data_IF_140852211067
#
_entry.id   IF_140852211067
#
_cell.length_a   1.000
_cell.length_b   1.000
_cell.length_c   1.000
_cell.angle_alpha   90.00
_cell.angle_beta   90.00
_cell.angle_gamma   90.00
#
_symmetry.space_group_name_H-M   'P 1'
#
loop_
_entity.id
_entity.type
_entity.pdbx_description
1 polymer ?
#
# COMPACT_ATOMS: atom_id res chain seq x y z
N UNK A 1 1.32 -16.30 -8.01
CA UNK A 1 1.75 -15.33 -7.39
C UNK A 1 0.45 -14.30 -7.05
N UNK A 2 0.08 -14.00 -6.22
CA UNK A 2 -1.07 -12.93 -5.44
C UNK A 2 -0.32 -11.68 -5.84
N UNK A 3 -1.19 -10.83 -6.91
CA UNK A 3 -0.28 -9.61 -6.76
C UNK A 3 -0.52 -8.94 -6.21
N UNK A 4 -0.12 -8.95 -4.80
CA UNK A 4 -0.24 -8.19 -3.40
C UNK A 4 -0.30 -6.34 -3.80
N UNK A 5 0.39 -6.23 -5.24
CA UNK A 5 0.94 -4.96 -5.86
C UNK A 5 -0.74 -3.92 -6.44
N UNK A 6 -1.39 -4.88 -7.20
CA UNK A 6 -2.14 -4.25 -7.67
C UNK A 6 -2.82 -3.11 -6.92
N UNK A 7 -3.65 -3.31 -5.81
CA UNK A 7 -4.05 -2.07 -5.33
C UNK A 7 -2.97 -0.79 -4.92
N UNK A 8 -1.89 -1.15 -4.61
CA UNK A 8 -0.94 -0.25 -4.62
C UNK A 8 -0.96 0.53 -5.98
N UNK A 9 -0.21 0.33 -7.20
CA UNK A 9 -0.49 0.12 -8.55
C UNK A 9 -1.76 1.20 -8.91
N UNK A 10 -2.41 0.76 -8.67
CA UNK A 10 -4.01 1.47 -8.92
C UNK A 10 -4.52 3.05 -8.18
N UNK A 11 -3.77 2.90 -7.20
CA UNK A 11 -3.70 3.94 -6.29
C UNK A 11 -2.68 5.48 -6.53
N UNK A 12 -1.54 4.69 -7.33
CA UNK A 12 -0.03 5.30 -7.39
C UNK A 12 -0.38 4.75 -9.24
N UNK A 13 -0.55 5.18 -10.27
CA UNK A 13 -0.55 4.98 -11.32
C UNK A 13 0.76 5.41 -12.28
N UNK A 14 1.08 6.59 -11.81
CA UNK A 14 2.43 7.14 -12.18
C UNK A 14 3.58 6.60 -11.65
N UNK A 15 3.61 5.71 -10.72
CA UNK A 15 4.43 4.71 -10.11
C UNK A 15 4.73 3.35 -10.08
N UNK A 16 3.20 3.36 -11.10
CA UNK A 16 3.46 1.75 -11.15
C UNK A 16 4.54 1.14 -11.42
N UNK A 17 5.19 1.43 -12.54
CA UNK A 17 6.92 0.64 -12.93
C UNK A 17 7.63 0.43 -11.63
N UNK A 18 8.02 1.57 -10.77
CA UNK A 18 8.55 1.66 -9.74
C UNK A 18 7.84 0.74 -8.46
N UNK A 19 6.57 0.79 -8.04
CA UNK A 19 6.44 -0.25 -7.65
C UNK A 19 6.26 -1.60 -7.67
N UNK A 20 6.55 -2.26 -9.37
CA UNK A 20 6.70 -3.75 -9.47
C UNK A 20 8.28 -3.78 -8.98
N UNK A 21 8.90 -3.05 -9.83
CA UNK A 21 10.48 -3.23 -9.60
C UNK A 21 10.52 -3.01 -8.09
N UNK A 22 10.29 -1.95 -7.35
CA UNK A 22 10.83 -2.18 -6.00
C UNK A 22 10.47 -3.91 -4.93
N UNK A 23 8.98 -3.90 -6.00
CA UNK A 23 8.44 -5.17 -4.96
C UNK A 23 9.21 -6.42 -5.50
N UNK A 24 9.69 -6.40 -6.55
CA UNK A 24 10.20 -7.62 -7.13
C UNK A 24 11.57 -8.29 -6.43
N UNK A 25 11.92 -6.99 -5.84
CA UNK A 25 13.68 -7.26 -4.96
C UNK A 25 13.47 -6.70 -3.29
N UNK A 26 12.25 -6.27 -3.46
CA UNK A 26 11.96 -6.01 -1.40
C UNK A 26 11.18 -6.54 -1.03
N UNK A 27 11.18 -7.64 0.02
CA UNK A 27 9.67 -7.66 0.72
C UNK A 27 8.84 -7.24 1.43
N UNK A 28 9.72 -6.88 2.58
CA UNK A 28 8.83 -5.52 3.28
C UNK A 28 8.27 -4.48 2.65
N UNK A 29 8.74 -4.21 1.30
CA UNK A 29 7.62 -3.42 0.59
C UNK A 29 6.45 -3.95 -0.20
N UNK A 30 6.44 -5.47 -0.72
CA UNK A 30 5.70 -6.51 -0.81
C UNK A 30 4.77 -5.97 0.30
N UNK A 31 5.00 -6.98 1.21
CA UNK A 31 3.93 -6.71 2.65
C UNK A 31 3.54 -5.60 3.19
N UNK A 32 4.11 -4.35 2.75
CA UNK A 32 3.35 -2.81 2.85
C UNK A 32 2.56 -2.94 1.91
N UNK A 33 2.60 -3.12 0.46
CA UNK A 33 1.57 -3.14 -0.30
C UNK A 33 0.18 -3.59 -0.17
N UNK A 34 0.23 -5.42 0.57
CA UNK A 34 -0.62 -6.19 1.29
C UNK A 34 -1.01 -5.66 2.10
N UNK A 35 -0.46 -4.94 3.19
CA UNK A 35 -1.01 -4.48 4.29
C UNK A 35 -1.86 -2.73 3.48
N UNK A 36 -1.38 -2.39 2.82
CA UNK A 36 -2.44 -1.38 2.60
C UNK A 36 -3.50 -2.10 1.68
N UNK A 37 -3.74 -3.14 0.84
CA UNK A 37 -4.51 -3.47 0.45
C UNK A 37 -5.66 -3.93 1.31
N UNK A 38 -5.45 -4.49 2.30
CA UNK A 38 -6.16 -5.21 3.27
C UNK A 38 -6.40 -3.78 4.02
N UNK A 39 -5.87 -2.98 3.97
CA UNK A 39 -6.87 -1.28 5.12
C UNK A 39 -7.63 -1.24 3.89
N UNK A 40 -7.43 -0.89 2.47
CA UNK A 40 -8.92 -0.71 1.90
C UNK A 40 -10.06 -1.93 2.02
N UNK A 41 -9.67 -2.65 1.96
CA UNK A 41 -10.94 -3.68 2.49
C UNK A 41 -11.30 -3.61 3.81
N UNK A 42 -10.69 -3.15 4.89
CA UNK A 42 -11.24 -2.63 5.85
C UNK A 42 -12.06 -1.36 5.66
N UNK A 43 -11.57 -0.41 5.14
CA UNK A 43 -12.75 0.74 5.20
C UNK A 43 -13.69 0.14 4.22
N UNK A 44 -14.05 -0.59 3.41
CA UNK A 44 -15.00 -0.94 2.87
C UNK A 44 -15.80 -2.03 3.69
N UNK A 45 -15.53 -2.67 4.16
CA UNK A 45 -16.20 -3.35 5.29
C UNK A 45 -17.14 -2.81 6.40
N UNK A 46 -16.16 -1.81 7.16
CA UNK A 46 -16.46 -1.02 8.03
C UNK A 46 -17.62 0.38 7.38
N UNK A 47 -17.45 0.45 6.36
CA UNK A 47 -18.69 2.11 5.29
C UNK A 47 -19.64 0.88 4.99
N UNK A 48 -19.73 -0.41 5.28
CA UNK A 48 -20.97 -1.12 4.70
C UNK A 48 -21.74 -1.83 6.06
N UNK A 49 -20.89 -1.29 7.39
CA UNK A 49 -21.25 -2.08 8.61
C UNK A 49 -22.43 -1.48 8.91
N UNK A 50 -22.97 -2.19 9.81
CA UNK A 50 -24.02 -1.87 10.67
C UNK A 50 -24.04 -1.85 12.10
N UNK A 51 -22.76 -2.28 12.84
CA UNK A 51 -22.75 -2.37 14.04
C UNK A 51 -22.32 -0.62 14.44
N UNK A 52 -22.49 -0.90 16.05
CA UNK A 52 -22.57 0.72 16.77
C UNK A 52 -21.37 1.41 16.00
N UNK A 53 -19.92 0.57 16.42
CA UNK A 53 -18.54 0.95 16.11
C UNK A 53 -18.32 1.36 15.20
N UNK A 54 -18.96 1.48 13.84
CA UNK A 54 -18.85 1.77 12.23
C UNK A 54 -18.15 2.85 12.36
N UNK A 55 -18.42 3.93 12.76
CA UNK A 55 -17.92 5.09 12.15
C UNK A 55 -16.64 5.27 13.07
N UNK A 56 -16.15 4.83 14.13
CA UNK A 56 -14.88 4.58 14.48
C UNK A 56 -14.12 4.19 13.83
N UNK A 57 -14.56 2.79 13.82
CA UNK A 57 -13.31 1.74 13.03
C UNK A 57 -13.17 2.11 11.61
N UNK A 58 -14.55 2.81 10.77
CA UNK A 58 -14.17 3.59 9.61
C UNK A 58 -12.84 4.20 9.73
N UNK A 59 -13.24 5.51 10.67
CA UNK A 59 -12.19 6.59 10.90
C UNK A 59 -10.84 5.90 11.12
N UNK A 60 -10.49 4.79 12.28
CA UNK A 60 -9.21 4.45 12.15
C UNK A 60 -8.78 3.65 11.01
N UNK A 61 -9.74 2.72 10.32
CA UNK A 61 -9.07 1.94 8.88
C UNK A 61 -8.75 3.31 7.88
N UNK A 62 -9.61 4.43 7.53
CA UNK A 62 -9.08 5.58 7.14
C UNK A 62 -7.65 6.18 6.90
N UNK A 63 -7.60 6.41 8.73
CA UNK A 63 -6.31 6.82 9.17
C UNK A 63 -5.06 5.80 8.83
N UNK A 64 -5.22 4.42 8.99
CA UNK A 64 -4.14 3.44 8.53
C UNK A 64 -4.11 3.22 7.20
N UNK A 65 -5.17 3.54 6.33
CA UNK A 65 -5.10 3.14 4.93
C UNK A 65 -4.13 4.89 4.14
N UNK A 66 -4.24 6.07 5.19
CA UNK A 66 -3.81 7.18 4.42
C UNK A 66 -1.60 6.87 4.85
N UNK A 67 -1.74 6.55 6.09
CA UNK A 67 -0.60 6.33 6.68
C UNK A 67 0.78 5.53 5.89
N UNK A 68 -0.15 4.38 5.16
CA UNK A 68 0.08 3.21 4.60
C UNK A 68 0.55 3.60 3.17
N UNK A 69 -0.29 4.59 2.68
CA UNK A 69 0.07 5.70 1.64
C UNK A 69 1.49 6.08 1.75
N UNK A 70 1.50 6.94 2.83
CA UNK A 70 2.72 7.85 2.97
C UNK A 70 3.51 7.14 2.81
N UNK A 71 3.80 5.93 3.77
CA UNK A 71 4.73 4.83 3.71
C UNK A 71 5.62 4.41 2.43
N UNK A 72 4.39 4.06 1.33
CA UNK A 72 5.19 3.81 -0.08
C UNK A 72 5.22 4.77 -0.65
N UNK A 73 4.66 5.86 -0.77
CA UNK A 73 5.55 7.14 -0.98
C UNK A 73 6.82 7.30 -1.00
N UNK A 74 6.92 7.73 0.47
CA UNK A 74 8.59 7.23 1.32
C UNK A 74 9.50 6.30 0.66
N UNK A 75 8.87 5.06 0.52
CA UNK A 75 9.70 4.30 -0.01
C UNK A 75 10.14 4.08 -1.84
N UNK A 76 9.17 4.49 -2.13
CA UNK A 76 9.55 4.56 -3.50
C UNK A 76 10.63 5.76 -4.09
N UNK A 77 9.91 7.26 -3.02
CA UNK A 77 11.62 8.39 -3.36
C UNK A 77 12.36 7.80 -2.86
N UNK A 78 13.03 7.07 -1.70
CA UNK A 78 14.33 6.23 -1.18
C UNK A 78 14.37 5.32 -2.69
N UNK A 79 14.16 4.80 -3.21
CA UNK A 79 13.83 4.24 -4.16
C UNK A 79 14.37 4.68 -5.51
N UNK A 80 14.62 6.41 -5.59
CA UNK A 80 14.80 6.65 -6.39
C UNK A 80 16.03 7.73 -6.09
N UNK A 81 16.21 8.00 -5.17
CA UNK A 81 17.77 8.53 -4.60
C UNK A 81 18.80 7.91 -4.80
N UNK A 82 18.75 6.49 -4.45
CA UNK A 82 19.58 5.50 -4.56
C UNK A 82 19.73 4.92 -5.78
N UNK A 83 20.95 4.99 -6.40
CA UNK A 83 20.65 4.35 -8.08
C UNK A 83 21.42 2.98 -7.65
N UNK A 84 20.01 2.02 -7.63
CA UNK A 84 20.19 0.29 -7.20
C UNK A 84 21.35 -0.34 -8.06
N UNK A 85 22.50 -0.65 -7.91
CA UNK A 85 23.48 -1.16 -8.78
C UNK A 85 22.85 -2.41 -9.29
N UNK A 86 22.56 -3.25 -10.08
CA UNK A 86 21.68 -4.02 -10.81
C UNK A 86 22.63 -5.29 -9.98
N UNK A 87 21.83 -6.43 -9.57
CA UNK A 87 22.19 -7.75 -8.83
C UNK A 87 22.92 -8.32 -10.25
N UNK A 88 23.98 -8.63 -9.21
CA UNK A 88 25.05 -9.30 -9.90
C UNK A 88 24.43 -10.79 -10.05
#
# INVERSE_FOLDING_TARGET
MENYTEFAKRKFPEQALEIEALASRNESFRELCNDFSIADQLVREWESSTAPERDERHAEALELMDGLGKEIHIMLDLARVVPFPPAR
#
